data_IF_177326853556
#
_entry.id   IF_177326853556
#
_cell.length_a   1.000
_cell.length_b   1.000
_cell.length_c   1.000
_cell.angle_alpha   90.00
_cell.angle_beta   90.00
_cell.angle_gamma   90.00
#
_symmetry.space_group_name_H-M   'P 1'
#
loop_
_entity.id
_entity.type
_entity.pdbx_description
1 polymer ?
#
# COMPACT_ATOMS: atom_id res chain seq x y z
N UNK A 1 32.00 22.76 -47.91
CA UNK A 1 30.48 22.14 -47.81
C UNK A 1 31.15 20.76 -48.15
N UNK A 2 31.80 20.10 -47.51
CA UNK A 2 31.68 18.19 -47.91
C UNK A 2 32.40 17.50 -46.36
N UNK A 3 31.62 17.26 -45.51
CA UNK A 3 31.76 16.64 -44.35
C UNK A 3 30.34 16.25 -43.56
N UNK A 4 29.22 16.34 -44.26
CA UNK A 4 27.77 15.48 -43.48
C UNK A 4 27.65 14.01 -44.50
N UNK A 5 27.92 13.03 -44.98
CA UNK A 5 27.78 12.32 -45.84
C UNK A 5 28.50 10.60 -44.85
N UNK A 6 29.39 10.53 -43.94
CA UNK A 6 29.99 9.83 -43.32
C UNK A 6 29.11 8.94 -41.55
N UNK A 7 27.89 9.99 -41.41
CA UNK A 7 27.15 9.94 -39.87
C UNK A 7 26.26 8.78 -40.13
N UNK A 8 25.73 9.13 -41.25
CA UNK A 8 24.31 7.41 -41.38
C UNK A 8 24.55 6.01 -41.62
N UNK A 9 26.21 5.93 -42.30
CA UNK A 9 26.01 4.52 -42.11
C UNK A 9 26.55 4.09 -41.12
N UNK A 10 27.39 4.48 -39.89
CA UNK A 10 28.00 4.11 -38.49
C UNK A 10 26.60 3.63 -37.81
N UNK A 11 25.14 4.54 -38.36
CA UNK A 11 23.85 3.96 -37.29
C UNK A 11 23.38 2.81 -37.48
N UNK A 12 23.69 2.25 -39.04
CA UNK A 12 22.76 1.48 -39.64
C UNK A 12 23.73 -0.21 -39.48
N UNK A 13 24.66 -0.07 -38.72
CA UNK A 13 25.72 -0.88 -38.47
C UNK A 13 25.27 -1.50 -37.17
N UNK A 14 25.10 -0.39 -36.01
CA UNK A 14 25.09 -0.90 -34.70
C UNK A 14 23.60 -1.09 -34.55
N UNK A 15 23.00 -1.11 -35.17
CA UNK A 15 21.08 -1.51 -35.16
C UNK A 15 21.20 -3.22 -35.56
N UNK A 16 21.89 -3.67 -36.25
CA UNK A 16 22.07 -5.05 -36.51
C UNK A 16 22.77 -6.10 -35.37
N UNK A 17 23.32 -5.52 -34.93
CA UNK A 17 24.13 -6.16 -33.09
C UNK A 17 23.43 -6.56 -32.18
N UNK A 18 22.03 -5.87 -32.01
CA UNK A 18 20.63 -6.09 -31.20
C UNK A 18 20.18 -7.34 -31.38
N UNK A 19 20.34 -7.87 -32.73
CA UNK A 19 19.11 -9.26 -32.92
C UNK A 19 19.44 -11.13 -32.09
N UNK A 20 20.99 -10.67 -31.64
CA UNK A 20 21.31 -12.48 -31.39
C UNK A 20 21.14 -12.82 -29.61
N UNK A 21 20.19 -12.15 -29.44
CA UNK A 21 19.88 -12.94 -27.64
C UNK A 21 18.60 -13.67 -27.77
N UNK A 22 19.07 -15.08 -27.89
CA UNK A 22 18.79 -16.54 -27.84
C UNK A 22 18.59 -16.54 -26.20
N UNK A 23 17.55 -15.78 -25.60
CA UNK A 23 17.39 -16.07 -24.24
C UNK A 23 17.20 -17.80 -24.05
N UNK A 24 18.28 -18.44 -24.11
CA UNK A 24 17.59 -20.23 -23.64
C UNK A 24 17.21 -19.51 -22.05
N UNK A 25 16.07 -19.72 -21.82
CA UNK A 25 14.97 -19.85 -20.87
C UNK A 25 15.79 -21.09 -20.16
N UNK A 26 16.46 -21.12 -19.73
CA UNK A 26 17.34 -22.09 -18.30
C UNK A 26 16.31 -21.61 -17.24
N UNK A 27 14.91 -22.97 -17.35
CA UNK A 27 13.49 -23.20 -15.87
C UNK A 27 14.92 -23.37 -14.24
N UNK A 28 15.58 -22.59 -14.12
CA UNK A 28 16.38 -22.38 -12.90
C UNK A 28 15.55 -20.78 -12.46
N UNK A 29 14.48 -21.41 -11.63
CA UNK A 29 14.07 -20.18 -11.04
C UNK A 29 14.76 -20.08 -9.48
N UNK A 30 15.71 -19.34 -9.70
CA UNK A 30 17.06 -18.30 -9.13
C UNK A 30 16.18 -17.74 -7.85
N UNK A 31 16.41 -18.71 -6.72
CA UNK A 31 15.69 -18.08 -5.42
C UNK A 31 16.52 -17.11 -5.23
N UNK A 32 15.91 -15.75 -4.49
CA UNK A 32 15.97 -15.23 -4.43
C UNK A 32 16.33 -14.42 -3.65
N UNK A 33 17.22 -14.52 -2.43
CA UNK A 33 17.62 -14.19 -0.99
C UNK A 33 16.47 -12.74 -0.99
N UNK A 34 15.78 -12.72 -0.38
CA UNK A 34 15.07 -11.73 0.34
C UNK A 34 16.09 -11.15 2.01
N UNK A 35 16.14 -9.78 1.15
CA UNK A 35 16.74 -9.10 2.80
C UNK A 35 16.00 -7.95 3.52
N UNK A 36 15.69 -7.78 4.75
CA UNK A 36 15.38 -6.53 4.79
C UNK A 36 15.71 -5.80 4.52
N UNK A 37 15.82 -5.03 3.72
CA UNK A 37 16.97 -3.72 2.84
C UNK A 37 16.08 -1.98 3.12
N UNK A 38 15.05 -2.10 3.36
CA UNK A 38 14.31 -0.15 3.82
C UNK A 38 14.79 0.24 4.90
N UNK A 39 15.73 1.16 4.52
CA UNK A 39 16.92 2.10 5.68
C UNK A 39 15.51 2.71 5.86
N UNK A 40 15.52 3.22 7.34
CA UNK A 40 14.63 4.41 7.98
C UNK A 40 14.50 5.76 7.11
N UNK A 41 13.32 6.12 6.68
CA UNK A 41 13.97 8.04 6.29
C UNK A 41 13.79 8.78 7.45
N UNK A 42 15.29 9.62 7.33
CA UNK A 42 15.38 10.82 7.79
C UNK A 42 15.05 12.31 7.70
N UNK A 43 14.17 12.09 6.27
CA UNK A 43 13.84 13.29 5.20
C UNK A 43 13.14 14.74 6.19
N UNK A 44 13.74 15.67 5.98
CA UNK A 44 12.65 16.89 5.91
C UNK A 44 10.96 16.25 6.20
N UNK A 45 10.61 16.10 5.39
CA UNK A 45 9.28 15.57 4.91
C UNK A 45 8.61 14.74 5.04
N UNK A 46 8.69 14.29 6.29
CA UNK A 46 8.42 13.03 7.10
C UNK A 46 7.05 13.03 7.85
N UNK A 47 6.45 11.54 8.05
CA UNK A 47 5.17 11.86 8.90
C UNK A 47 4.66 13.01 10.04
N UNK A 48 4.09 13.81 10.15
CA UNK A 48 4.47 14.55 11.32
C UNK A 48 4.61 16.04 11.13
N UNK A 49 5.33 16.02 9.59
CA UNK A 49 5.96 17.56 9.37
C UNK A 49 4.75 17.78 8.74
N UNK A 50 4.71 19.32 8.66
CA UNK A 50 4.11 20.30 8.12
C UNK A 50 3.88 20.43 6.34
N UNK A 51 5.47 20.10 5.69
CA UNK A 51 5.36 20.06 4.68
C UNK A 51 5.16 18.20 4.21
N UNK A 52 4.72 17.58 5.04
CA UNK A 52 4.25 16.04 4.49
C UNK A 52 3.56 16.05 3.95
N UNK A 53 1.90 16.79 3.66
CA UNK A 53 1.12 16.52 2.35
C UNK A 53 1.29 17.28 1.42
N UNK A 54 1.81 18.26 1.06
CA UNK A 54 2.91 18.52 -0.39
C UNK A 54 4.06 17.32 -0.55
N UNK A 55 4.36 16.84 0.41
CA UNK A 55 5.24 15.59 -0.48
C UNK A 55 4.66 14.35 -1.07
N UNK A 56 2.76 14.14 -0.47
CA UNK A 56 2.04 13.07 -0.90
C UNK A 56 1.48 13.86 -2.13
N UNK A 57 1.32 14.93 -2.08
CA UNK A 57 0.59 16.06 -3.72
C UNK A 57 1.21 15.59 -4.89
N UNK A 58 2.43 15.46 -4.50
CA UNK A 58 3.78 15.83 -5.42
C UNK A 58 4.37 14.53 -5.81
N UNK A 59 4.04 13.18 -5.16
CA UNK A 59 3.93 12.28 -5.66
C UNK A 59 2.82 11.51 -5.91
N UNK A 60 2.07 12.15 -5.60
CA UNK A 60 0.36 11.28 -6.67
C UNK A 60 0.40 12.32 -8.17
N UNK A 61 0.98 13.22 -8.11
CA UNK A 61 0.79 14.30 -9.29
C UNK A 61 2.19 13.62 -9.88
N UNK A 62 3.16 13.35 -9.74
CA UNK A 62 4.21 12.13 -10.97
C UNK A 62 3.54 11.00 -11.20
N UNK A 63 3.26 10.03 -10.29
CA UNK A 63 2.31 9.13 -10.88
C UNK A 63 1.11 9.37 -11.65
N UNK A 64 0.43 10.77 -11.81
CA UNK A 64 -0.63 10.52 -12.49
C UNK A 64 0.09 11.31 -13.89
N UNK A 65 1.16 11.64 -13.79
CA UNK A 65 1.92 12.29 -15.42
C UNK A 65 2.66 10.70 -16.00
N UNK A 66 2.75 9.24 -15.13
CA UNK A 66 3.34 8.01 -15.21
C UNK A 66 2.18 7.74 -16.68
N UNK A 67 2.34 7.75 -17.73
CA UNK A 67 1.69 7.21 -18.87
C UNK A 67 1.65 5.82 -18.86
N UNK A 68 3.15 5.27 -18.67
CA UNK A 68 2.94 3.72 -18.55
C UNK A 68 2.07 3.12 -17.79
N UNK A 69 1.20 2.16 -17.59
CA UNK A 69 0.71 1.12 -16.37
C UNK A 69 1.89 0.65 -15.35
N UNK A 70 3.07 0.03 -16.05
CA UNK A 70 4.08 -0.86 -15.52
C UNK A 70 4.70 0.45 -14.68
N UNK A 71 5.51 1.25 -15.06
CA UNK A 71 6.50 2.42 -14.35
C UNK A 71 5.53 3.28 -13.36
N UNK A 72 4.17 3.05 -13.80
CA UNK A 72 3.00 3.95 -12.28
C UNK A 72 2.85 2.75 -11.04
N UNK A 73 2.84 1.98 -11.75
CA UNK A 73 3.04 0.58 -10.59
C UNK A 73 4.38 0.63 -10.01
N UNK A 74 5.15 0.49 -10.48
CA UNK A 74 6.42 0.55 -10.20
C UNK A 74 6.98 1.72 -9.24
N UNK A 75 6.25 3.19 -9.86
CA UNK A 75 6.24 4.39 -8.39
C UNK A 75 5.64 4.12 -7.68
N UNK A 76 4.31 3.44 -7.94
CA UNK A 76 3.07 3.16 -6.63
C UNK A 76 3.83 2.33 -5.06
N UNK A 77 4.40 1.13 -5.43
CA UNK A 77 5.15 0.15 -4.86
C UNK A 77 6.43 1.29 -4.68
N UNK A 78 7.70 1.80 -4.96
CA UNK A 78 8.57 2.50 -4.30
C UNK A 78 8.25 3.34 -3.45
N UNK A 79 6.74 4.15 -3.71
CA UNK A 79 6.47 5.21 -2.75
C UNK A 79 5.60 4.41 -1.45
N UNK A 80 5.14 3.68 -1.96
CA UNK A 80 4.90 2.40 -0.52
C UNK A 80 6.10 1.25 0.51
N UNK A 81 7.04 1.89 -0.53
CA UNK A 81 8.46 0.98 0.48
C UNK A 81 8.67 2.62 1.08
N UNK A 82 8.83 3.76 0.49
CA UNK A 82 9.31 4.89 0.83
C UNK A 82 7.91 5.15 2.67
N UNK A 83 7.12 4.68 2.63
CA UNK A 83 6.29 4.90 3.79
C UNK A 83 6.85 3.67 4.80
N UNK A 84 7.30 2.72 4.15
CA UNK A 84 7.72 1.70 5.34
C UNK A 84 8.87 2.28 6.05
N UNK A 85 10.13 3.16 4.79
CA UNK A 85 10.76 3.61 5.56
C UNK A 85 10.80 4.68 6.89
N UNK A 86 9.35 5.61 6.28
CA UNK A 86 9.07 6.62 6.98
C UNK A 86 8.36 6.05 8.52
N UNK A 87 7.89 4.87 7.98
CA UNK A 87 7.31 3.92 9.83
C UNK A 87 8.32 3.79 10.74
N UNK A 88 9.60 2.60 9.72
CA UNK A 88 10.66 2.68 10.41
C UNK A 88 11.23 3.72 11.14
N UNK A 89 11.61 5.23 10.72
CA UNK A 89 12.18 5.81 11.38
C UNK A 89 11.27 6.54 12.56
N UNK A 90 9.76 6.37 12.41
CA UNK A 90 8.71 6.92 13.31
C UNK A 90 8.98 6.17 14.34
N UNK A 91 8.82 4.58 14.48
CA UNK A 91 8.78 3.94 15.13
C UNK A 91 10.41 3.54 16.40
N UNK A 92 11.53 4.34 15.69
CA UNK A 92 12.72 4.10 15.82
C UNK A 92 12.84 5.36 17.28
N UNK A 93 11.82 6.51 16.61
CA UNK A 93 11.83 7.84 17.62
C UNK A 93 10.45 8.12 18.38
N UNK A 94 10.00 6.54 18.61
CA UNK A 94 8.72 6.68 19.60
C UNK A 94 7.35 7.31 18.98
N UNK A 95 7.29 7.78 17.44
CA UNK A 95 6.19 8.52 17.25
C UNK A 95 5.03 7.68 16.68
N UNK A 96 4.74 7.34 17.64
CA UNK A 96 3.46 6.49 17.55
C UNK A 96 2.54 6.97 16.02
N UNK A 97 1.99 7.91 16.46
CA UNK A 97 1.02 8.84 15.45
C UNK A 97 1.98 8.93 14.61
N UNK A 98 2.63 9.31 14.21
CA UNK A 98 3.68 9.51 12.68
C UNK A 98 3.67 8.41 12.29
N UNK A 99 3.94 6.68 12.86
CA UNK A 99 4.01 5.79 12.18
C UNK A 99 2.87 4.84 11.74
N UNK A 100 1.27 5.60 12.53
CA UNK A 100 0.35 5.27 12.11
C UNK A 100 -0.36 6.14 10.71
N UNK A 101 0.32 7.07 10.74
CA UNK A 101 -0.19 8.67 9.84
C UNK A 101 0.84 7.69 8.77
N UNK A 102 1.75 7.27 8.47
CA UNK A 102 2.52 6.49 7.61
C UNK A 102 2.21 5.01 7.20
N UNK A 103 1.65 4.57 7.92
CA UNK A 103 0.91 3.23 7.52
C UNK A 103 -0.38 2.93 6.50
N UNK A 104 -1.14 4.35 7.04
CA UNK A 104 -2.21 4.71 6.60
C UNK A 104 -2.14 4.94 5.10
N UNK A 105 -0.69 5.90 5.04
CA UNK A 105 -0.47 6.17 3.48
C UNK A 105 0.23 4.89 2.90
N UNK A 106 0.76 4.42 3.70
CA UNK A 106 1.20 2.63 2.81
C UNK A 106 -0.06 1.93 2.18
N UNK A 107 -1.15 1.85 3.04
CA UNK A 107 -2.24 1.34 2.80
C UNK A 107 -3.01 1.92 1.56
N UNK A 108 -2.84 3.49 1.26
CA UNK A 108 -3.24 3.94 0.35
C UNK A 108 -2.66 3.65 -1.16
N UNK A 109 -0.93 3.58 -1.32
CA UNK A 109 -0.34 3.37 -2.06
C UNK A 109 -0.66 2.05 -2.05
N UNK A 110 -1.04 1.06 -1.79
CA UNK A 110 -0.80 -0.32 -2.20
C UNK A 110 -2.44 -0.92 -2.74
N UNK A 111 -3.18 -0.03 -1.92
CA UNK A 111 -4.86 -0.28 -2.56
C UNK A 111 -5.02 0.69 -4.21
N UNK A 112 -4.22 1.48 -4.13
CA UNK A 112 -4.01 2.35 -5.67
C UNK A 112 -3.59 1.20 -6.50
N UNK A 113 -2.52 0.71 -5.87
CA UNK A 113 -1.52 -0.68 -7.24
C UNK A 113 -2.66 -1.39 -7.54
N UNK A 114 -3.96 -2.20 -6.13
CA UNK A 114 -4.55 -3.24 -6.36
C UNK A 114 -5.74 -2.90 -7.75
N UNK A 115 -6.40 -1.50 -7.05
CA UNK A 115 -6.62 -0.66 -8.30
C UNK A 115 -6.39 -0.49 -9.77
N UNK A 116 -4.82 0.13 -10.13
CA UNK A 116 -4.48 0.19 -11.16
C UNK A 116 -4.32 -1.56 -12.06
N UNK A 117 -3.82 -2.50 -10.96
CA UNK A 117 -3.52 -3.86 -11.41
C UNK A 117 -4.96 -4.49 -12.27
N UNK A 118 -6.27 -4.21 -11.05
CA UNK A 118 -7.18 -4.91 -11.44
C UNK A 118 -7.70 -4.49 -12.95
N UNK A 119 -7.49 -3.11 -13.80
CA UNK A 119 -7.81 -2.52 -15.20
C UNK A 119 -6.54 -2.72 -15.78
N UNK A 120 -5.40 -3.33 -15.69
CA UNK A 120 -4.72 -3.27 -16.20
C UNK A 120 -4.73 -4.84 -17.03
N UNK A 121 -5.05 -4.83 -18.18
CA UNK A 121 -4.86 -6.79 -19.43
C UNK A 121 -3.52 -7.12 -19.77
N UNK A 122 -2.61 -6.18 -19.47
CA UNK A 122 -1.52 -6.83 -20.04
C UNK A 122 -0.21 -6.85 -19.14
N UNK A 123 1.30 -7.54 -19.79
CA UNK A 123 2.66 -7.72 -18.87
C UNK A 123 2.42 -8.43 -17.97
N UNK A 124 3.07 -9.79 -17.52
CA UNK A 124 3.00 -10.73 -16.64
C UNK A 124 4.34 -10.38 -16.29
N UNK A 125 5.31 -9.23 -16.55
CA UNK A 125 6.51 -9.12 -15.95
C UNK A 125 6.21 -8.03 -14.89
N UNK A 126 5.68 -6.97 -15.30
CA UNK A 126 5.46 -5.87 -14.46
C UNK A 126 4.76 -6.22 -12.90
N UNK A 127 3.50 -7.29 -12.99
CA UNK A 127 2.89 -7.90 -11.73
C UNK A 127 4.12 -8.52 -11.47
N UNK A 128 4.78 -9.45 -11.60
CA UNK A 128 5.70 -10.31 -11.18
C UNK A 128 6.86 -9.47 -10.43
N UNK A 129 7.33 -8.37 -10.82
CA UNK A 129 7.90 -7.23 -9.88
C UNK A 129 7.21 -7.04 -9.10
N UNK A 130 5.95 -6.70 -9.58
CA UNK A 130 5.12 -6.01 -7.71
C UNK A 130 4.93 -6.97 -6.89
N UNK A 131 4.64 -7.58 -7.61
CA UNK A 131 3.98 -9.13 -6.83
C UNK A 131 5.75 -9.34 -5.84
N UNK A 132 6.95 -9.17 -6.12
CA UNK A 132 8.07 -9.38 -5.75
C UNK A 132 8.51 -8.35 -4.41
N UNK A 133 7.89 -7.30 -4.41
CA UNK A 133 8.19 -5.86 -3.35
C UNK A 133 7.02 -5.94 -2.89
N UNK A 134 5.83 -6.34 -3.04
CA UNK A 134 4.90 -6.98 -2.08
C UNK A 134 5.55 -7.96 -0.78
N UNK A 135 5.88 -8.84 -1.38
CA UNK A 135 6.53 -10.21 -0.92
C UNK A 135 8.01 -9.32 0.24
N UNK A 136 8.67 -7.86 -0.25
CA UNK A 136 9.84 -7.73 0.18
C UNK A 136 8.92 -6.45 1.95
N UNK A 137 7.76 -5.84 1.11
CA UNK A 137 7.23 -5.78 1.89
C UNK A 137 6.46 -6.30 3.04
N UNK A 138 6.07 -7.10 3.01
CA UNK A 138 5.69 -8.59 3.85
C UNK A 138 6.71 -8.80 5.08
N UNK A 139 7.87 -8.90 4.36
CA UNK A 139 8.93 -8.93 5.29
C UNK A 139 9.28 -7.96 6.41
N UNK A 140 9.76 -6.49 5.81
CA UNK A 140 10.26 -5.55 6.63
C UNK A 140 8.28 -5.26 7.62
N UNK A 141 7.11 -5.27 7.56
CA UNK A 141 5.78 -5.48 8.15
C UNK A 141 6.14 -6.68 9.35
N UNK A 142 6.41 -8.16 8.86
CA UNK A 142 6.52 -8.89 9.55
C UNK A 142 7.77 -8.27 10.73
N UNK A 143 8.83 -8.65 10.34
CA UNK A 143 9.98 -7.06 11.25
C UNK A 143 9.72 -6.70 12.10
N UNK A 144 8.85 -5.76 11.65
CA UNK A 144 8.55 -4.62 12.35
C UNK A 144 6.96 -5.24 13.71
N UNK A 145 6.69 -5.80 12.82
CA UNK A 145 5.41 -6.51 13.95
C UNK A 145 6.44 -7.23 15.10
N UNK A 146 7.32 -8.07 15.05
CA UNK A 146 7.60 -8.67 16.22
C UNK A 146 8.34 -7.92 16.98
N UNK A 147 9.14 -6.13 16.86
CA UNK A 147 9.88 -5.51 17.47
C UNK A 147 8.62 -4.40 17.97
N UNK A 148 7.55 -4.80 17.34
CA UNK A 148 5.71 -3.70 17.96
C UNK A 148 4.98 -4.72 18.21
N UNK A 149 4.81 -5.80 19.02
CA UNK A 149 3.60 -6.74 18.87
C UNK A 149 2.14 -5.92 19.11
N UNK A 150 2.12 -4.82 19.85
CA UNK A 150 0.86 -4.47 20.47
C UNK A 150 0.42 -3.29 19.19
N UNK A 151 1.29 -2.79 18.02
CA UNK A 151 0.97 -1.65 16.90
C UNK A 151 0.01 -2.36 15.94
N UNK A 152 -1.46 -2.35 16.07
CA UNK A 152 -2.45 -2.70 15.55
C UNK A 152 -2.52 -2.29 13.58
N UNK A 153 -1.99 -1.03 13.43
CA UNK A 153 -1.93 -0.67 12.16
C UNK A 153 -1.15 -1.26 11.54
N UNK A 154 0.78 -1.98 11.89
CA UNK A 154 1.52 -3.29 10.97
C UNK A 154 0.94 -4.24 11.06
N UNK A 155 0.23 -5.06 12.04
CA UNK A 155 -0.86 -5.93 12.16
C UNK A 155 -1.52 -5.69 10.91
N UNK A 156 -2.55 -4.68 10.50
CA UNK A 156 -3.84 -4.57 9.52
C UNK A 156 -2.90 -4.58 8.27
N UNK A 157 -1.62 -3.49 8.04
CA UNK A 157 -1.13 -3.34 6.69
C UNK A 157 -0.23 -4.59 6.54
N UNK A 158 -0.02 -5.78 7.60
CA UNK A 158 0.84 -7.16 6.98
C UNK A 158 -0.58 -7.86 6.77
N UNK A 159 -1.48 -7.87 7.08
CA UNK A 159 -2.39 -9.16 6.62
C UNK A 159 -3.28 -8.26 5.29
N UNK A 160 -3.41 -7.48 5.28
CA UNK A 160 -3.76 -6.17 4.03
C UNK A 160 -2.75 -6.95 2.70
N UNK A 161 -1.64 -6.45 3.08
CA UNK A 161 -0.34 -7.37 1.94
C UNK A 161 -0.42 -8.69 1.72
N UNK A 162 -0.67 -9.03 2.87
CA UNK A 162 -0.67 -10.64 2.43
C UNK A 162 -2.29 -11.09 1.14
N UNK A 163 -3.58 -10.39 1.28
CA UNK A 163 -4.55 -10.56 0.81
C UNK A 163 -4.15 -9.69 -0.65
N UNK A 164 -3.54 -8.55 -0.72
CA UNK A 164 -2.80 -8.31 -2.06
C UNK A 164 -1.80 -9.40 -2.86
N UNK A 165 -1.15 -9.70 -2.08
CA UNK A 165 -0.03 -10.87 -2.55
C UNK A 165 -0.81 -11.84 -3.37
N UNK A 166 -2.45 -12.37 -2.74
CA UNK A 166 -3.41 -13.39 -3.07
C UNK A 166 -3.90 -12.60 -4.18
N UNK A 167 -4.18 -11.86 -4.39
CA UNK A 167 -4.95 -11.52 -6.08
C UNK A 167 -3.68 -11.08 -6.73
N UNK A 168 -2.54 -11.21 -6.28
CA UNK A 168 -1.61 -11.26 -7.54
C UNK A 168 -1.44 -12.20 -8.23
N UNK A 169 -1.50 -13.37 -6.80
CA UNK A 169 -0.92 -14.56 -7.25
C UNK A 169 -1.78 -15.58 -8.37
N UNK A 170 -3.03 -14.62 -8.44
CA UNK A 170 -4.55 -15.02 -9.02
C UNK A 170 -4.51 -14.54 -10.04
N UNK A 171 -3.61 -13.34 -10.28
CA UNK A 171 -3.86 -12.65 -11.94
C UNK A 171 -2.31 -13.26 -12.59
N UNK A 172 -1.41 -13.63 -11.75
CA UNK A 172 -0.20 -14.06 -12.70
C UNK A 172 -0.13 -15.62 -12.70
N UNK A 173 -0.72 -16.50 -12.73
CA UNK A 173 -0.71 -17.69 -11.83
C UNK A 173 0.98 -17.82 -10.96
N UNK A 174 1.25 -17.26 -9.99
CA UNK A 174 2.51 -17.37 -9.61
C UNK A 174 2.29 -17.41 -7.84
N UNK A 175 2.51 -17.90 -7.02
CA UNK A 175 3.07 -17.70 -5.65
C UNK A 175 4.75 -17.86 -5.25
N UNK A 176 4.85 -16.90 -4.38
CA UNK A 176 6.15 -17.11 -4.01
C UNK A 176 5.95 -17.70 -2.74
N UNK A 177 6.47 -18.53 -2.53
CA UNK A 177 6.84 -19.57 -1.33
C UNK A 177 8.10 -18.86 -0.53
N UNK A 178 8.12 -18.80 0.74
CA UNK A 178 9.22 -17.90 1.52
C UNK A 178 9.53 -19.22 2.30
N UNK A 179 10.94 -19.42 2.64
CA UNK A 179 11.79 -20.91 3.14
C UNK A 179 12.71 -19.69 3.54
N UNK A 180 13.01 -20.52 5.06
CA UNK A 180 14.07 -19.48 6.03
C UNK A 180 15.54 -20.95 5.98
N UNK A 181 16.19 -20.31 4.78
CA UNK A 181 17.25 -21.16 5.21
C UNK A 181 18.06 -21.43 6.33
N UNK A 182 19.46 -22.34 6.56
CA UNK A 182 19.59 -22.50 7.48
C UNK A 182 21.28 -21.53 7.83
N UNK A 183 20.94 -20.62 7.15
CA UNK A 183 21.90 -18.70 7.50
C UNK A 183 20.85 -17.88 8.21
N UNK A 184 19.55 -18.87 8.61
CA UNK A 184 18.63 -17.58 9.03
C UNK A 184 18.26 -16.37 7.72
N UNK A 185 18.24 -16.55 6.68
CA UNK A 185 18.13 -15.95 5.58
C UNK A 185 16.74 -16.49 4.49
N UNK A 186 15.52 -14.91 4.49
CA UNK A 186 14.37 -15.89 3.55
C UNK A 186 14.48 -15.82 2.76
N UNK A 187 14.55 -16.99 1.66
CA UNK A 187 14.78 -17.61 0.11
C UNK A 187 13.06 -17.47 -0.06
N UNK A 188 13.09 -17.04 -1.15
CA UNK A 188 12.02 -16.94 -2.00
C UNK A 188 12.11 -17.28 -3.34
N UNK A 189 11.00 -18.00 -3.49
CA UNK A 189 11.12 -19.14 -4.89
C UNK A 189 9.62 -18.79 -5.42
N UNK A 190 9.45 -18.50 -6.51
CA UNK A 190 8.29 -18.30 -7.68
C UNK A 190 7.91 -19.69 -7.23
N UNK A 191 6.88 -20.34 -7.39
CA UNK A 191 5.60 -21.23 -7.86
C UNK A 191 4.63 -21.13 -8.67
N UNK A 192 4.75 -21.73 -9.49
CA UNK A 192 3.51 -21.37 -10.50
C UNK A 192 2.41 -22.42 -9.76
N UNK A 193 1.36 -21.20 -9.46
CA UNK A 193 0.55 -22.01 -9.34
C UNK A 193 -0.37 -22.98 -10.47
N UNK A 194 -0.36 -24.52 -10.01
CA UNK A 194 -0.71 -25.38 -10.91
C UNK A 194 -2.62 -24.79 -11.68
N UNK A 195 -2.57 -24.29 -12.40
CA UNK A 195 -3.83 -24.25 -12.95
C UNK A 195 -4.79 -25.41 -12.71
N UNK A 196 -5.50 -25.74 -11.44
CA UNK A 196 -6.64 -26.52 -11.09
C UNK A 196 -7.08 -26.45 -12.33
N UNK A 197 -7.24 -27.41 -13.20
CA UNK A 197 -7.73 -27.71 -14.47
C UNK A 197 -9.24 -28.04 -13.69
N UNK A 198 -9.88 -26.85 -14.13
CA UNK A 198 -11.04 -26.80 -13.82
C UNK A 198 -11.90 -27.88 -14.82
N UNK A 199 -11.58 -28.92 -14.51
CA UNK A 199 -12.19 -30.12 -14.27
C UNK A 199 -13.94 -30.31 -14.39
N UNK A 200 -14.64 -29.49 -14.56
CA UNK A 200 -16.14 -29.19 -14.76
C UNK A 200 -16.79 -30.27 -15.35
N UNK A 201 -16.69 -31.50 -14.44
CA UNK A 201 -17.51 -32.49 -15.11
C UNK A 201 -18.91 -32.12 -16.59
N UNK A 202 -18.44 -32.02 -17.79
CA UNK A 202 -19.77 -31.57 -18.58
C UNK A 202 -20.56 -30.36 -18.27
N UNK A 203 -20.26 -29.59 -19.11
CA UNK A 203 -21.10 -28.75 -19.89
C UNK A 203 -21.42 -29.48 -21.23
N UNK A 204 -22.50 -30.16 -22.05
CA UNK A 204 -22.93 -31.20 -22.99
C UNK A 204 -22.56 -29.78 -23.94
N UNK A 205 -21.58 -30.15 -25.12
CA UNK A 205 -21.43 -29.75 -26.32
C UNK A 205 -22.50 -29.13 -27.01
N UNK A 206 -22.80 -27.88 -26.50
CA UNK A 206 -23.54 -27.29 -27.82
C UNK A 206 -23.15 -27.27 -28.97
N UNK A 207 -23.07 -28.04 -29.52
CA UNK A 207 -23.00 -27.53 -30.67
C UNK A 207 -23.99 -26.78 -31.82
N UNK A 208 -23.27 -25.57 -31.81
CA UNK A 208 -23.42 -24.41 -32.75
C UNK A 208 -23.91 -24.69 -33.92
N UNK A 209 -24.63 -25.58 -34.47
CA UNK A 209 -25.30 -25.54 -35.65
C UNK A 209 -25.62 -23.95 -36.18
N UNK A 210 -24.34 -23.59 -37.06
CA UNK A 210 -24.38 -22.22 -37.91
C UNK A 210 -25.61 -22.19 -38.95
N UNK A 211 -26.91 -21.90 -38.22
CA UNK A 211 -28.05 -21.49 -38.98
C UNK A 211 -28.41 -20.09 -39.17
N UNK A 212 -27.81 -19.94 -40.34
CA UNK A 212 -28.00 -18.61 -40.62
C UNK A 212 -29.69 -18.28 -41.03
N UNK A 213 -30.11 -17.00 -40.45
CA UNK A 213 -31.44 -16.66 -40.74
C UNK A 213 -31.24 -15.80 -41.81
N UNK A 214 -32.16 -16.21 -42.71
CA UNK A 214 -32.64 -15.53 -43.64
C UNK A 214 -33.11 -13.79 -43.39
N UNK A 215 -32.73 -13.02 -44.31
CA UNK A 215 -33.35 -11.77 -44.63
C UNK A 215 -34.52 -11.41 -43.88
N UNK A 216 -34.97 -10.54 -43.06
CA UNK A 216 -35.92 -9.51 -43.48
C UNK A 216 -35.83 -8.49 -42.64
N UNK A 217 -35.63 -7.75 -44.20
CA UNK A 217 -35.96 -6.04 -44.32
C UNK A 217 -37.26 -5.49 -44.26
N UNK A 218 -37.47 -4.52 -43.13
CA UNK A 218 -38.20 -4.24 -42.93
C UNK A 218 -38.03 -2.21 -42.46
N UNK A 219 -38.22 -1.50 -43.38
CA UNK A 219 -37.98 -0.10 -43.51
C UNK A 219 -38.74 0.13 -42.33
N UNK A 220 -38.51 1.23 -42.00
CA UNK A 220 -38.85 2.84 -40.80
C UNK A 220 -38.26 3.20 -40.19
N UNK A 221 -38.78 4.19 -39.75
CA UNK A 221 -38.51 5.72 -40.12
C UNK A 221 -38.47 6.29 -39.28
N UNK A 222 -38.18 7.73 -39.61
CA UNK A 222 -37.33 8.92 -38.76
C UNK A 222 -38.15 9.44 -37.58
N UNK A 223 -37.79 9.29 -35.64
CA UNK A 223 -38.38 10.43 -35.40
C UNK A 223 -37.38 11.76 -34.64
N UNK A 224 -37.27 12.91 -34.83
CA UNK A 224 -36.07 13.54 -34.19
C UNK A 224 -37.19 14.12 -33.18
N UNK A 225 -36.44 14.75 -32.00
CA UNK A 225 -37.15 16.01 -31.19
C UNK A 225 -37.81 15.42 -29.75
N UNK A 226 -37.27 15.27 -29.04
CA UNK A 226 -38.02 15.59 -27.78
C UNK A 226 -36.69 15.95 -26.82
N UNK A 227 -36.75 17.51 -26.29
CA UNK A 227 -35.96 17.20 -24.58
C UNK A 227 -36.78 17.99 -23.76
N UNK A 228 -36.59 18.07 -22.75
CA UNK A 228 -36.27 17.60 -21.60
C UNK A 228 -37.95 17.90 -20.48
N UNK A 229 -38.33 16.96 -20.04
CA UNK A 229 -39.55 17.54 -18.81
C UNK A 229 -38.63 16.93 -17.46
N UNK A 230 -37.93 18.21 -16.57
CA UNK A 230 -37.72 18.01 -14.76
C UNK A 230 -39.17 17.91 -14.32
N UNK A 231 -39.98 16.73 -13.77
CA UNK A 231 -40.08 16.22 -12.63
C UNK A 231 -39.87 16.88 -11.15
N UNK A 232 -40.18 17.70 -10.80
CA UNK A 232 -39.68 18.19 -9.28
C UNK A 232 -41.20 17.49 -8.35
N UNK A 233 -40.65 16.38 -7.87
CA UNK A 233 -41.19 15.46 -6.85
C UNK A 233 -41.11 15.94 -5.44
N UNK A 234 -42.06 16.86 -5.09
CA UNK A 234 -42.45 17.41 -3.41
C UNK A 234 -43.11 16.38 -3.41
N UNK A 235 -42.81 15.50 -2.02
CA UNK A 235 -43.56 14.60 -1.03
C UNK A 235 -42.88 14.38 0.11
N UNK A 236 -43.02 14.64 1.40
CA UNK A 236 -43.94 15.10 2.18
C UNK A 236 -43.85 14.79 3.28
N UNK A 237 -43.96 15.57 4.50
CA UNK A 237 -44.11 15.42 6.06
C UNK A 237 -45.37 14.42 6.26
N UNK A 238 -44.40 13.87 7.32
CA UNK A 238 -46.09 13.54 8.55
C UNK A 238 -44.87 13.33 9.88
N UNK A 239 -45.86 14.29 10.81
CA UNK A 239 -45.52 15.16 11.93
C UNK A 239 -45.71 13.65 13.46
N UNK A 240 -45.28 14.32 14.09
CA UNK A 240 -45.25 13.37 15.80
C UNK A 240 -44.55 12.45 15.77
N UNK A 241 -44.47 11.82 16.93
CA UNK A 241 -44.24 12.27 18.45
C UNK A 241 -43.38 11.65 19.36
N UNK A 242 -42.57 11.75 20.08
CA UNK A 242 -41.21 11.40 21.06
C UNK A 242 -41.63 10.31 22.09
N UNK A 243 -40.91 8.87 21.43
CA UNK A 243 -40.89 8.33 23.02
C UNK A 243 -39.37 8.41 23.77
N UNK A 244 -39.76 9.33 24.87
CA UNK A 244 -39.37 9.39 26.10
C UNK A 244 -38.23 7.29 26.75
N UNK A 245 -37.24 6.87 26.82
CA UNK A 245 -37.10 6.29 27.39
C UNK A 245 -35.89 6.23 28.64
N UNK A 246 -36.14 6.07 29.77
CA UNK A 246 -35.28 6.47 30.93
C UNK A 246 -34.54 5.68 30.96
N UNK A 247 -33.28 6.33 31.47
CA UNK A 247 -32.24 5.50 31.87
C UNK A 247 -32.69 4.42 33.10
N UNK A 248 -31.73 3.76 33.50
CA UNK A 248 -31.06 3.36 34.71
C UNK A 248 -29.55 3.79 34.94
N UNK A 249 -28.86 4.48 36.08
CA UNK A 249 -27.56 4.31 36.23
C UNK A 249 -27.70 3.12 36.89
N UNK A 250 -26.37 2.06 36.56
CA UNK A 250 -26.38 1.11 38.06
C UNK A 250 -24.71 2.01 38.16
N UNK A 251 -24.49 1.97 39.76
CA UNK A 251 -23.44 1.98 39.79
C UNK A 251 -22.92 0.40 40.24
N UNK A 252 -21.73 0.39 40.07
CA UNK A 252 -20.97 -0.76 41.21
C UNK A 252 -19.82 -0.94 40.85
N UNK A 253 -19.80 -0.26 42.69
CA UNK A 253 -18.23 0.08 42.83
C UNK A 253 -17.79 -1.75 43.62
N UNK A 254 -16.26 -1.15 43.67
CA UNK A 254 -15.27 -2.35 44.35
C UNK A 254 -15.23 -3.56 44.10
N UNK A 255 -14.47 -3.85 42.73
CA UNK A 255 -13.09 -4.69 44.07
C UNK A 255 -11.43 -4.50 43.72
N UNK A 256 -11.00 -4.20 44.29
CA UNK A 256 -9.62 -4.54 44.21
C UNK A 256 -9.34 -5.84 43.79
N UNK A 257 -8.36 -6.22 43.41
CA UNK A 257 -7.39 -7.39 43.44
C UNK A 257 -5.91 -6.73 43.29
N UNK A 258 -4.84 -7.22 43.78
CA UNK A 258 -3.64 -6.95 43.64
C UNK A 258 -3.32 -8.38 42.78
N UNK A 259 -2.97 -8.67 41.94
CA UNK A 259 -1.81 -9.64 41.60
C UNK A 259 -0.70 -9.28 41.43
N UNK A 260 0.38 -9.07 42.10
CA UNK A 260 1.38 -9.02 41.76
C UNK A 260 2.21 -10.55 41.29
N UNK A 261 2.78 -10.35 39.81
CA UNK A 261 3.68 -11.53 39.34
C UNK A 261 4.46 -10.66 38.38
N UNK A 262 5.98 -10.11 38.67
CA UNK A 262 6.52 -9.81 37.77
C UNK A 262 7.52 -11.44 37.35
N UNK A 263 8.01 -11.49 36.23
CA UNK A 263 8.55 -12.14 35.65
C UNK A 263 9.84 -11.75 35.66
N UNK A 264 11.08 -12.14 36.33
CA UNK A 264 12.46 -11.87 36.23
C UNK A 264 13.09 -10.86 35.15
N UNK A 265 13.71 -9.64 35.50
CA UNK A 265 14.85 -9.65 34.55
C UNK A 265 15.92 -9.88 34.65
N UNK A 266 16.24 -10.79 33.74
CA UNK A 266 17.73 -11.38 33.27
C UNK A 266 18.51 -9.90 32.73
N UNK A 267 19.10 -9.32 33.42
CA UNK A 267 19.98 -8.22 33.06
C UNK A 267 21.07 -8.91 32.02
N UNK A 268 21.84 -8.57 30.74
CA UNK A 268 22.57 -8.69 30.00
C UNK A 268 23.50 -8.14 30.52
N UNK A 269 24.73 -8.18 30.12
CA UNK A 269 26.20 -6.69 30.22
C UNK A 269 26.02 -6.52 28.90
N UNK A 270 25.80 -5.17 29.02
CA UNK A 270 26.27 -4.19 27.35
C UNK A 270 27.68 -4.34 27.70
N UNK A 271 28.40 -4.21 27.04
CA UNK A 271 29.71 -4.57 26.52
C UNK A 271 29.49 -3.31 25.62
N UNK A 272 30.61 -1.73 26.25
CA UNK A 272 30.75 -0.90 25.67
C UNK A 272 31.85 -0.99 24.90
N UNK A 273 31.69 -0.88 23.25
CA UNK A 273 32.86 0.04 22.92
C UNK A 273 33.61 1.14 23.37
N UNK A 274 34.61 1.14 23.64
CA UNK A 274 35.13 2.46 24.07
C UNK A 274 35.65 3.42 23.13
N UNK A 275 35.00 4.57 22.69
CA UNK A 275 35.71 5.63 21.67
C UNK A 275 35.90 6.64 22.58
N UNK A 276 37.13 7.45 21.98
CA UNK A 276 37.33 8.55 22.08
C UNK A 276 36.98 9.98 22.58
N UNK A 277 37.70 10.23 23.39
CA UNK A 277 37.59 11.40 24.26
C UNK A 277 38.28 12.42 23.20
N UNK A 278 36.36 13.29 23.39
CA UNK A 278 36.99 14.49 22.43
C UNK A 278 36.55 15.51 23.65
N UNK A 279 37.22 16.48 24.29
CA UNK A 279 36.84 17.62 25.10
C UNK A 279 35.67 18.54 25.04
N UNK A 280 35.05 18.97 25.13
CA UNK A 280 34.24 20.26 25.02
C UNK A 280 33.01 20.61 26.03
N UNK A 281 33.83 21.08 26.86
CA UNK A 281 33.25 22.40 27.89
C UNK A 281 31.96 23.03 27.59
N UNK A 282 31.01 22.81 27.78
CA UNK A 282 29.46 23.75 27.77
C UNK A 282 28.64 23.60 29.00
N UNK A 283 28.69 24.79 29.87
CA UNK A 283 27.41 24.50 30.89
C UNK A 283 26.16 25.43 30.56
N UNK A 284 24.85 24.27 30.71
CA UNK A 284 23.68 24.74 30.58
C UNK A 284 23.01 25.84 31.57
N UNK A 285 22.26 26.54 30.97
CA UNK A 285 21.61 27.81 32.10
C UNK A 285 20.75 26.81 31.90
N UNK A 286 20.21 26.85 33.40
CA UNK A 286 19.02 26.53 34.15
C UNK A 286 17.69 27.04 33.69
N UNK A 287 16.52 26.92 32.81
CA UNK A 287 15.39 27.63 32.57
C UNK A 287 14.23 26.91 33.12
N UNK A 288 13.65 27.36 34.77
CA UNK A 288 12.16 26.45 34.99
C UNK A 288 11.23 27.51 34.76
N UNK A 289 10.46 27.32 33.61
CA UNK A 289 9.23 28.07 32.95
C UNK A 289 8.32 26.93 32.81
N UNK A 290 7.31 27.07 34.27
CA UNK A 290 6.20 26.43 34.64
C UNK A 290 5.02 27.23 34.20
N UNK A 291 3.90 27.47 33.55
CA UNK A 291 3.11 28.02 32.90
C UNK A 291 2.06 26.87 32.39
N UNK A 292 1.22 26.83 33.49
CA UNK A 292 -0.01 26.10 33.35
C UNK A 292 -0.99 26.89 32.28
N UNK A 293 -1.39 26.56 31.56
CA UNK A 293 -2.66 27.36 30.48
C UNK A 293 -4.03 26.44 30.35
N UNK A 294 -4.36 26.25 31.20
CA UNK A 294 -6.17 25.76 31.02
C UNK A 294 -7.27 26.99 30.51
N UNK A 295 -7.67 26.77 29.21
CA UNK A 295 -8.36 27.38 28.68
C UNK A 295 -9.70 26.94 27.82
N UNK A 296 -10.78 26.78 28.79
CA UNK A 296 -11.74 25.84 28.33
C UNK A 296 -12.43 27.23 27.20
N UNK A 297 -12.91 26.89 25.71
CA UNK A 297 -13.62 27.56 25.12
C UNK A 297 -15.24 27.03 24.85
N UNK A 298 -16.00 27.01 25.94
CA UNK A 298 -17.34 26.75 25.69
C UNK A 298 -18.57 27.37 24.76
N UNK A 299 -18.44 26.55 23.31
CA UNK A 299 -18.92 27.86 22.57
C UNK A 299 -20.69 27.27 22.72
N UNK A 300 -21.33 28.54 23.37
CA UNK A 300 -22.69 28.26 23.27
C UNK A 300 -23.48 29.63 22.19
N UNK A 301 -24.14 29.01 21.28
CA UNK A 301 -25.23 30.33 20.58
C UNK A 301 -25.15 29.62 19.34
N UNK A 302 -26.37 29.93 18.86
CA UNK A 302 -27.27 30.56 18.94
C UNK A 302 -28.67 30.25 18.10
N UNK A 303 -29.62 30.17 18.65
CA UNK A 303 -30.91 29.85 17.31
C UNK A 303 -31.27 30.64 16.52
N UNK A 304 -31.84 30.45 15.03
CA UNK A 304 -32.73 31.49 14.53
C UNK A 304 -33.55 30.56 13.34
N UNK A 305 -34.98 29.93 13.75
CA UNK A 305 -36.30 29.99 13.01
C UNK A 305 -35.95 31.48 11.74
N UNK A 306 -35.91 30.72 10.55
CA UNK A 306 -37.50 31.29 9.69
C UNK A 306 -37.59 30.54 9.00
#
# INVERSE_FOLDING_TARGET
MKTFKGICTALIVLSLLCLSGTAAAQDDTQATVITDDIPPYYGPAGPGSPLYGLKLALEDMDESFTANETERINRQMEHARLRLSEVRASLELNRSDSAEEALNNYWLKMNLTNVTISRWNSSATGLLHAQEQIAKHQLVLGNLLAGHPNNTGLRRAYNNSLRLEERFGEKTMMKFNRTVDRNNQTIMKAIRLGQKEQDRPGWPEVTATTGRPAEQETEREKNQNAKPEVTVQQRGKPDQSPLVTQVPQNEQEKNRNKNVNQPAVTTIPVTTPQQGSGQGSGNPPDDKGNAGGNSGSQGKGNSRNK
#
